data_IF_190229187787
#
_entry.id   IF_190229187787
#
_cell.length_a   1.000
_cell.length_b   1.000
_cell.length_c   1.000
_cell.angle_alpha   90.00
_cell.angle_beta   90.00
_cell.angle_gamma   90.00
#
_symmetry.space_group_name_H-M   'P 1'
#
loop_
_entity.id
_entity.type
_entity.pdbx_description
1 polymer ?
#
# COMPACT_ATOMS: atom_id res chain seq x y z
N UNK A 1 -121.83 -11.70 122.33
CA UNK A 1 -120.59 -10.92 122.42
C UNK A 1 -119.01 -11.75 121.60
N UNK A 2 -118.91 -13.18 121.38
CA UNK A 2 -118.35 -14.00 120.93
C UNK A 2 -118.56 -13.95 119.47
N UNK A 3 -119.71 -14.28 118.86
CA UNK A 3 -120.10 -14.55 117.66
C UNK A 3 -119.54 -13.03 116.77
N UNK A 4 -119.89 -12.28 117.68
CA UNK A 4 -119.01 -10.88 116.93
C UNK A 4 -117.40 -10.74 116.61
N UNK A 5 -116.77 -11.61 117.69
CA UNK A 5 -115.35 -11.41 117.74
C UNK A 5 -114.76 -12.49 116.37
N UNK A 6 -115.67 -13.63 115.87
CA UNK A 6 -115.77 -14.59 114.98
C UNK A 6 -115.30 -13.75 114.09
N UNK A 7 -116.58 -13.37 113.88
CA UNK A 7 -116.66 -12.89 112.27
C UNK A 7 -115.34 -11.73 112.12
N UNK A 8 -114.78 -11.19 113.09
CA UNK A 8 -114.07 -10.01 112.84
C UNK A 8 -113.09 -10.89 112.64
N UNK A 9 -112.47 -11.45 113.82
CA UNK A 9 -111.43 -12.16 113.14
C UNK A 9 -111.56 -12.97 111.56
N UNK A 10 -112.47 -13.64 111.19
CA UNK A 10 -112.65 -14.05 110.02
C UNK A 10 -112.58 -13.36 108.78
N UNK A 11 -112.93 -12.10 109.05
CA UNK A 11 -112.74 -10.87 108.06
C UNK A 11 -111.38 -10.40 107.96
N UNK A 12 -110.50 -10.27 108.84
CA UNK A 12 -109.27 -9.68 109.18
C UNK A 12 -108.50 -10.89 108.43
N UNK A 13 -108.64 -12.41 108.58
CA UNK A 13 -108.09 -13.57 107.74
C UNK A 13 -108.31 -13.41 106.40
N UNK A 14 -109.30 -13.25 105.84
CA UNK A 14 -109.98 -13.09 104.19
C UNK A 14 -109.34 -11.83 104.17
N UNK A 15 -109.02 -10.74 104.48
CA UNK A 15 -108.30 -9.36 104.32
C UNK A 15 -106.83 -9.70 104.27
N UNK A 16 -106.00 -9.88 105.12
CA UNK A 16 -104.59 -10.75 104.65
C UNK A 16 -104.60 -11.32 104.13
N UNK A 17 -105.29 -12.57 103.79
CA UNK A 17 -105.27 -13.71 102.85
C UNK A 17 -105.52 -12.96 101.11
N UNK A 18 -106.06 -12.22 101.12
CA UNK A 18 -106.56 -11.53 99.30
C UNK A 18 -105.98 -10.25 99.76
N UNK A 19 -104.80 -9.79 100.68
CA UNK A 19 -103.60 -8.62 100.57
C UNK A 19 -102.40 -9.58 100.38
N UNK A 20 -102.03 -10.57 100.58
CA UNK A 20 -100.73 -11.70 100.23
C UNK A 20 -101.07 -11.92 99.05
N UNK A 21 -102.16 -12.39 98.56
CA UNK A 21 -102.78 -13.11 97.22
C UNK A 21 -102.61 -11.89 95.90
N UNK A 22 -102.67 -10.85 96.43
CA UNK A 22 -102.49 -9.13 95.32
C UNK A 22 -101.09 -9.20 95.75
N UNK A 23 -100.55 -9.21 96.59
CA UNK A 23 -99.27 -8.99 96.46
C UNK A 23 -98.17 -10.09 95.97
N UNK A 24 -98.46 -11.01 96.12
CA UNK A 24 -98.22 -12.09 95.41
C UNK A 24 -98.20 -12.32 93.75
N UNK A 25 -99.52 -11.63 93.06
CA UNK A 25 -99.79 -11.49 91.86
C UNK A 25 -98.91 -10.19 91.43
N UNK A 26 -98.71 -9.31 91.85
CA UNK A 26 -97.93 -7.76 91.74
C UNK A 26 -96.43 -8.21 91.92
N UNK A 27 -96.20 -9.04 92.50
CA UNK A 27 -94.34 -9.55 92.99
C UNK A 27 -94.44 -10.84 91.47
N UNK A 28 -95.22 -11.38 90.72
CA UNK A 28 -95.12 -12.29 90.02
C UNK A 28 -95.31 -11.98 88.84
N UNK A 29 -96.21 -10.59 88.20
CA UNK A 29 -95.90 -9.85 87.14
C UNK A 29 -94.92 -8.95 87.12
N UNK A 30 -94.34 -8.36 87.78
CA UNK A 30 -92.93 -7.80 88.41
C UNK A 30 -91.70 -8.88 87.79
N UNK A 31 -91.88 -10.47 88.05
CA UNK A 31 -90.88 -11.19 87.95
C UNK A 31 -90.80 -11.51 86.63
N UNK A 32 -91.87 -11.47 85.78
CA UNK A 32 -92.24 -12.34 84.66
C UNK A 32 -91.73 -10.73 83.71
N UNK A 33 -91.69 -9.48 84.14
CA UNK A 33 -91.13 -8.42 83.29
C UNK A 33 -90.26 -8.48 82.95
N UNK A 34 -89.13 -8.64 84.71
CA UNK A 34 -88.02 -8.57 84.39
C UNK A 34 -87.00 -9.51 83.82
N UNK A 35 -87.84 -10.65 83.82
CA UNK A 35 -87.41 -12.29 83.20
C UNK A 35 -87.34 -11.83 81.85
N UNK A 36 -88.75 -10.83 81.22
CA UNK A 36 -88.59 -10.89 79.94
C UNK A 36 -87.73 -9.67 79.21
N UNK A 37 -87.17 -8.81 80.29
CA UNK A 37 -86.56 -7.67 80.14
C UNK A 37 -84.39 -8.06 79.75
N UNK A 38 -84.76 -9.44 81.06
CA UNK A 38 -83.12 -10.03 81.03
C UNK A 38 -82.67 -11.00 79.49
N UNK A 39 -84.09 -11.51 78.95
CA UNK A 39 -84.04 -11.91 77.85
C UNK A 39 -83.86 -11.30 76.46
N UNK A 40 -84.70 -10.30 77.05
CA UNK A 40 -84.57 -9.41 75.79
C UNK A 40 -82.91 -8.40 75.82
N UNK A 41 -82.34 -8.31 76.80
CA UNK A 41 -81.00 -7.61 76.79
C UNK A 41 -80.10 -8.88 76.60
N UNK A 42 -80.48 -10.28 76.96
CA UNK A 42 -79.42 -11.59 77.00
C UNK A 42 -79.58 -11.53 75.11
N UNK A 43 -80.07 -11.35 74.37
CA UNK A 43 -80.51 -11.32 72.72
C UNK A 43 -79.90 -10.31 72.54
N UNK A 44 -80.14 -9.12 72.62
CA UNK A 44 -79.60 -8.13 72.71
C UNK A 44 -77.74 -8.32 72.83
N UNK A 45 -77.29 -8.45 73.76
CA UNK A 45 -76.02 -8.97 73.69
C UNK A 45 -75.21 -9.73 72.81
N UNK A 46 -76.23 -11.48 72.76
CA UNK A 46 -75.49 -12.22 71.79
C UNK A 46 -75.31 -11.75 70.54
N UNK A 47 -76.27 -10.47 70.07
CA UNK A 47 -76.28 -10.02 68.63
C UNK A 47 -75.11 -8.90 68.31
N UNK A 48 -75.31 -8.24 69.52
CA UNK A 48 -73.85 -7.80 69.59
C UNK A 48 -72.55 -8.21 69.54
N UNK A 49 -72.50 -9.46 70.12
CA UNK A 49 -71.00 -10.31 70.59
C UNK A 49 -71.01 -10.74 68.77
N UNK A 50 -71.88 -11.27 68.00
CA UNK A 50 -71.71 -11.53 67.01
C UNK A 50 -71.55 -10.51 65.79
N UNK A 51 -72.03 -9.42 66.10
CA UNK A 51 -71.20 -8.33 64.93
C UNK A 51 -70.08 -7.86 65.50
N UNK A 52 -69.90 -7.99 66.60
CA UNK A 52 -67.91 -7.53 66.98
C UNK A 52 -67.18 -8.94 66.01
N UNK A 53 -67.64 -9.80 66.39
CA UNK A 53 -66.74 -11.04 66.22
C UNK A 53 -66.71 -10.83 64.36
N UNK A 54 -67.71 -10.27 63.71
CA UNK A 54 -67.46 -10.20 62.11
C UNK A 54 -67.11 -8.78 61.66
N UNK A 55 -66.60 -7.94 62.61
CA UNK A 55 -66.07 -6.70 62.70
C UNK A 55 -64.27 -6.54 62.81
N UNK A 56 -63.97 -7.54 63.57
CA UNK A 56 -63.01 -8.24 64.01
C UNK A 56 -61.95 -9.07 62.60
N UNK A 57 -62.95 -9.80 62.18
CA UNK A 57 -62.82 -10.78 61.02
C UNK A 57 -62.17 -9.86 60.17
N UNK A 58 -63.40 -9.14 59.79
CA UNK A 58 -63.19 -7.71 58.51
C UNK A 58 -62.16 -6.92 58.52
N UNK A 59 -61.65 -6.40 60.39
CA UNK A 59 -60.40 -6.07 60.48
C UNK A 59 -59.22 -6.45 60.17
N UNK A 60 -59.01 -7.45 60.96
CA UNK A 60 -57.86 -8.82 60.13
C UNK A 60 -58.20 -9.12 58.67
N UNK A 61 -58.81 -9.18 58.02
CA UNK A 61 -58.72 -9.63 56.26
C UNK A 61 -58.51 -8.45 55.35
N UNK A 62 -58.59 -6.58 56.32
CA UNK A 62 -58.20 -5.68 55.44
C UNK A 62 -56.52 -5.43 55.96
N UNK A 63 -56.09 -5.85 57.60
CA UNK A 63 -54.49 -6.11 57.62
C UNK A 63 -53.80 -6.59 57.12
N UNK A 64 -54.35 -7.94 57.02
CA UNK A 64 -53.55 -9.06 55.75
C UNK A 64 -53.56 -8.76 54.85
N UNK A 65 -54.71 -7.92 54.37
CA UNK A 65 -54.54 -7.12 52.58
C UNK A 65 -53.64 -6.33 52.47
N UNK A 66 -53.86 -5.41 53.87
CA UNK A 66 -52.58 -4.31 53.47
C UNK A 66 -51.56 -4.56 53.55
N UNK A 67 -50.70 -5.47 54.50
CA UNK A 67 -49.12 -6.34 54.34
C UNK A 67 -48.96 -6.86 52.95
N UNK A 68 -49.64 -7.62 52.45
CA UNK A 68 -49.99 -8.28 51.07
C UNK A 68 -49.10 -7.03 50.08
N UNK A 69 -50.20 -6.29 50.14
CA UNK A 69 -50.30 -5.14 49.06
C UNK A 69 -48.60 -4.21 49.04
N UNK A 70 -47.99 -3.95 50.52
CA UNK A 70 -47.11 -3.19 51.19
C UNK A 70 -45.80 -4.68 50.56
N UNK A 71 -45.90 -5.65 50.38
CA UNK A 71 -45.19 -6.58 50.33
C UNK A 71 -44.89 -5.81 49.03
N UNK A 72 -45.96 -6.27 47.66
CA UNK A 72 -46.25 -6.00 46.43
C UNK A 72 -45.53 -4.74 46.18
N UNK A 73 -45.72 -3.86 46.79
CA UNK A 73 -45.35 -2.52 46.46
C UNK A 73 -43.63 -2.01 46.52
N UNK A 74 -43.35 -3.30 47.73
CA UNK A 74 -41.51 -3.03 48.09
C UNK A 74 -40.97 -3.77 47.09
N UNK A 75 -41.38 -5.05 46.59
CA UNK A 75 -40.78 -5.39 45.17
C UNK A 75 -41.00 -5.08 44.19
N UNK A 76 -41.80 -4.24 43.50
CA UNK A 76 -41.92 -2.97 42.63
C UNK A 76 -40.92 -2.02 42.63
N UNK A 77 -40.70 -1.84 43.71
CA UNK A 77 -39.74 -0.42 44.37
C UNK A 77 -38.13 -0.98 43.61
N UNK A 78 -38.12 -1.92 44.30
CA UNK A 78 -36.97 -2.94 43.90
C UNK A 78 -36.56 -2.93 42.83
N UNK A 79 -37.78 -3.56 42.02
CA UNK A 79 -37.00 -4.22 40.15
C UNK A 79 -37.28 -2.48 39.44
N UNK A 80 -38.25 -1.68 39.85
CA UNK A 80 -37.81 -0.01 39.52
C UNK A 80 -35.96 0.25 39.01
N UNK A 81 -36.00 0.21 40.38
CA UNK A 81 -34.53 0.60 41.09
C UNK A 81 -33.60 -0.08 40.29
N UNK A 82 -33.63 -1.58 40.00
CA UNK A 82 -32.94 -2.07 39.86
C UNK A 82 -33.11 -2.02 38.02
N UNK A 83 -34.00 -1.68 37.06
CA UNK A 83 -33.73 -1.33 36.07
C UNK A 83 -33.28 0.17 35.77
N UNK A 84 -33.25 1.04 36.46
CA UNK A 84 -32.94 2.11 36.36
C UNK A 84 -31.24 2.16 36.45
N UNK A 85 -31.10 1.26 37.25
CA UNK A 85 -29.45 1.01 37.21
C UNK A 85 -28.76 0.40 35.91
N UNK A 86 -29.62 -0.67 35.63
CA UNK A 86 -29.26 -1.30 33.96
C UNK A 86 -29.79 -0.14 33.00
N UNK A 87 -30.30 0.54 33.00
CA UNK A 87 -30.60 1.58 32.12
C UNK A 87 -29.41 2.71 31.93
N UNK A 88 -28.72 3.47 33.47
CA UNK A 88 -27.88 4.13 33.54
C UNK A 88 -26.24 3.43 32.55
N UNK A 89 -26.20 2.03 33.12
CA UNK A 89 -25.04 0.94 33.24
C UNK A 89 -25.00 1.15 31.42
N UNK A 90 -26.61 0.57 30.89
CA UNK A 90 -26.36 0.65 29.44
C UNK A 90 -26.29 1.99 28.80
N UNK A 91 -26.72 2.95 29.33
CA UNK A 91 -26.49 4.28 28.92
C UNK A 91 -24.95 4.88 28.62
N UNK A 92 -23.96 4.41 29.75
CA UNK A 92 -23.04 5.03 29.95
C UNK A 92 -21.73 4.04 28.53
N UNK A 93 -22.32 2.80 28.75
CA UNK A 93 -21.84 1.69 27.77
C UNK A 93 -22.14 1.84 26.18
N UNK A 94 -23.43 2.81 25.81
CA UNK A 94 -23.60 3.31 24.77
C UNK A 94 -22.46 4.69 24.28
N UNK A 95 -22.25 5.25 25.41
CA UNK A 95 -21.73 6.65 24.93
C UNK A 95 -20.14 6.22 24.32
N UNK A 96 -19.63 5.21 25.68
CA UNK A 96 -17.95 4.62 25.26
C UNK A 96 -18.12 4.10 23.71
N UNK A 97 -19.23 3.46 23.32
CA UNK A 97 -19.26 2.44 22.38
C UNK A 97 -19.49 3.47 20.60
N UNK A 98 -20.05 4.93 20.98
CA UNK A 98 -20.05 5.76 20.28
C UNK A 98 -19.03 6.49 19.95
N UNK A 99 -17.91 7.07 21.24
CA UNK A 99 -16.75 7.32 21.27
C UNK A 99 -15.91 6.82 20.75
N UNK A 100 -16.04 5.41 20.81
CA UNK A 100 -14.83 4.10 20.13
C UNK A 100 -15.42 4.23 18.76
N UNK A 101 -16.46 4.13 17.85
CA UNK A 101 -16.86 4.27 16.17
C UNK A 101 -16.82 5.53 15.81
N UNK A 102 -16.71 6.81 16.82
CA UNK A 102 -15.95 8.10 16.33
C UNK A 102 -14.72 8.02 16.13
N UNK A 103 -13.59 7.59 16.38
CA UNK A 103 -12.22 6.84 16.52
C UNK A 103 -11.75 6.18 15.50
N UNK A 104 -12.76 5.34 15.07
CA UNK A 104 -12.15 4.18 14.11
C UNK A 104 -12.47 4.84 13.52
N UNK A 105 -13.81 5.55 12.89
CA UNK A 105 -14.15 6.39 11.55
C UNK A 105 -13.41 7.04 11.38
N UNK A 106 -12.69 8.04 12.12
CA UNK A 106 -11.91 9.25 11.73
C UNK A 106 -10.04 8.13 11.41
N UNK A 107 -9.70 7.27 12.38
CA UNK A 107 -8.27 6.61 11.89
C UNK A 107 -8.40 5.99 10.41
N UNK A 108 -10.10 5.19 10.16
CA UNK A 108 -10.76 4.73 8.39
C UNK A 108 -10.43 5.79 7.56
N UNK A 109 -10.76 7.01 7.80
CA UNK A 109 -10.67 8.35 6.97
C UNK A 109 -9.30 8.49 6.87
N UNK A 110 -8.28 8.70 7.31
CA UNK A 110 -6.65 8.87 7.54
C UNK A 110 -6.24 7.73 6.94
N UNK A 111 -6.93 6.62 7.00
CA UNK A 111 -6.00 5.64 6.17
C UNK A 111 -6.47 5.74 5.00
N UNK A 112 -7.45 5.64 4.49
CA UNK A 112 -8.19 5.79 3.39
C UNK A 112 -7.61 7.06 2.02
N UNK A 113 -7.21 8.55 2.78
CA UNK A 113 -6.67 9.08 2.04
C UNK A 113 -4.94 8.98 2.32
N UNK A 114 -4.41 8.27 2.83
CA UNK A 114 -2.99 7.53 2.93
C UNK A 114 -3.01 6.73 1.65
N UNK A 115 -3.93 5.85 1.27
CA UNK A 115 -3.90 4.69 0.08
C UNK A 115 -4.07 5.58 -1.01
N UNK A 116 -4.54 6.38 -1.44
CA UNK A 116 -5.33 7.44 -2.02
C UNK A 116 -3.59 8.11 -2.74
N UNK A 117 -3.40 8.80 -1.71
CA UNK A 117 -2.11 9.57 -1.86
C UNK A 117 -0.83 8.33 -2.51
N UNK A 118 -0.39 7.40 -1.89
CA UNK A 118 -0.05 6.52 -2.26
C UNK A 118 -0.08 5.76 -3.76
N UNK A 119 -1.42 5.88 -3.86
CA UNK A 119 -1.87 5.49 -5.43
C UNK A 119 -1.48 6.23 -6.56
N UNK A 120 -1.44 7.72 -5.98
CA UNK A 120 -1.57 8.64 -7.03
C UNK A 120 0.43 8.67 -7.54
N UNK A 121 1.18 8.61 -6.70
CA UNK A 121 2.65 8.78 -6.52
C UNK A 121 2.90 7.08 -7.15
N UNK A 122 2.54 6.31 -7.26
CA UNK A 122 2.68 4.80 -7.97
C UNK A 122 2.33 4.74 -9.41
N UNK A 123 1.41 5.47 -9.66
CA UNK A 123 1.32 5.78 -11.01
C UNK A 123 1.92 7.14 -11.27
N UNK A 124 2.15 7.97 -10.84
CA UNK A 124 3.64 8.91 -11.28
C UNK A 124 5.14 8.06 -11.19
N UNK A 125 5.31 7.17 -10.54
CA UNK A 125 6.66 6.61 -10.55
C UNK A 125 6.59 5.66 -11.42
N UNK A 126 5.29 5.26 -12.26
CA UNK A 126 5.06 4.33 -13.28
C UNK A 126 5.13 5.09 -14.13
N UNK A 127 4.54 6.37 -14.64
CA UNK A 127 4.83 7.00 -15.76
C UNK A 127 6.22 7.46 -16.47
N UNK A 128 6.86 8.02 -14.90
CA UNK A 128 8.24 8.49 -15.10
C UNK A 128 9.24 7.11 -15.48
N UNK A 129 9.34 5.79 -15.09
CA UNK A 129 9.88 4.85 -15.37
C UNK A 129 9.51 4.21 -16.43
N UNK A 130 8.41 4.09 -17.60
CA UNK A 130 7.99 4.51 -19.05
C UNK A 130 8.47 5.31 -19.84
N UNK A 131 8.59 6.82 -19.10
CA UNK A 131 9.18 7.52 -19.90
C UNK A 131 10.51 7.70 -20.56
N UNK A 132 11.61 7.23 -19.08
CA UNK A 132 12.69 6.85 -18.82
C UNK A 132 13.05 5.33 -20.10
N UNK A 133 12.10 4.57 -19.70
CA UNK A 133 12.40 3.43 -20.72
C UNK A 133 12.36 3.77 -21.96
N UNK A 134 11.72 4.73 -22.48
CA UNK A 134 11.40 5.05 -23.90
C UNK A 134 12.06 5.91 -24.48
N UNK A 135 12.82 6.82 -23.62
CA UNK A 135 14.12 7.14 -23.48
C UNK A 135 15.44 6.54 -23.70
N UNK A 136 15.38 5.62 -23.13
CA UNK A 136 16.64 4.66 -23.18
C UNK A 136 16.27 3.85 -24.84
N UNK A 137 15.44 3.55 -25.41
CA UNK A 137 15.30 2.61 -26.33
C UNK A 137 15.20 3.23 -27.86
N UNK A 138 15.09 4.66 -27.37
CA UNK A 138 15.19 5.25 -28.18
C UNK A 138 16.38 5.76 -28.40
N UNK A 139 17.73 6.28 -27.65
CA UNK A 139 18.73 6.05 -27.63
C UNK A 139 19.61 5.07 -28.20
N UNK A 140 19.52 3.80 -27.41
CA UNK A 140 19.99 2.86 -28.05
C UNK A 140 19.63 3.00 -29.30
N UNK A 141 18.54 2.65 -29.95
CA UNK A 141 17.97 3.08 -31.52
C UNK A 141 19.21 3.56 -32.23
N UNK A 142 19.33 4.99 -31.78
CA UNK A 142 20.12 6.06 -32.26
C UNK A 142 21.80 5.57 -32.37
N UNK A 143 22.24 5.18 -31.40
CA UNK A 143 23.42 4.83 -31.08
C UNK A 143 23.66 3.83 -32.23
N UNK A 144 22.63 2.70 -32.32
CA UNK A 144 22.49 1.20 -33.43
C UNK A 144 23.03 1.90 -34.85
N UNK A 145 21.85 3.24 -35.01
CA UNK A 145 22.30 4.13 -36.14
C UNK A 145 23.54 4.75 -37.09
N UNK A 146 24.20 5.03 -35.84
CA UNK A 146 25.10 5.79 -35.98
C UNK A 146 26.23 5.16 -35.93
N UNK A 147 26.59 3.81 -35.62
CA UNK A 147 27.55 2.59 -35.60
C UNK A 147 27.52 1.77 -36.90
N UNK A 148 26.05 1.73 -37.77
CA UNK A 148 25.95 1.43 -38.53
C UNK A 148 26.46 2.41 -39.65
N UNK A 149 25.70 3.72 -39.67
CA UNK A 149 26.26 4.17 -40.48
C UNK A 149 27.38 4.17 -40.60
N UNK A 150 28.32 4.66 -39.73
CA UNK A 150 29.62 5.13 -39.68
C UNK A 150 30.65 3.78 -39.77
N UNK A 151 30.21 2.28 -39.53
CA UNK A 151 30.63 0.95 -39.98
C UNK A 151 30.36 1.23 -41.82
N UNK A 152 29.75 1.58 -42.15
CA UNK A 152 29.07 1.57 -43.53
C UNK A 152 30.26 2.57 -44.18
N UNK A 153 31.01 4.05 -43.71
CA UNK A 153 31.68 4.50 -44.03
C UNK A 153 32.79 4.22 -44.11
N UNK A 154 33.29 3.46 -43.35
CA UNK A 154 34.40 2.62 -43.20
C UNK A 154 34.51 1.49 -44.00
N UNK A 155 33.63 1.11 -44.13
CA UNK A 155 33.32 -0.51 -45.33
C UNK A 155 34.22 -1.91 -44.42
N UNK A 156 33.41 -1.68 -43.00
CA UNK A 156 33.67 -2.66 -42.25
C UNK A 156 32.29 -3.03 -41.50
N UNK A 157 32.30 -4.43 -41.68
CA UNK A 157 31.36 -5.44 -41.32
C UNK A 157 31.14 -5.02 -39.70
N UNK A 158 30.87 -5.02 -38.90
CA UNK A 158 30.56 -5.19 -37.27
C UNK A 158 28.95 -6.11 -36.87
N UNK A 159 28.53 -6.89 -37.54
CA UNK A 159 27.75 -7.81 -37.49
C UNK A 159 28.61 -8.94 -36.68
N UNK A 160 27.79 -9.51 -35.22
CA UNK A 160 28.36 -10.49 -34.17
C UNK A 160 29.85 -9.97 -33.38
N UNK A 161 30.07 -8.66 -33.82
CA UNK A 161 30.73 -7.82 -32.93
C UNK A 161 30.34 -7.51 -31.10
N UNK A 162 31.32 -8.11 -30.22
CA UNK A 162 30.10 -7.66 -28.21
C UNK A 162 30.66 -6.32 -28.74
N UNK A 163 31.61 -5.10 -29.32
CA UNK A 163 31.46 -3.79 -29.19
C UNK A 163 31.79 -3.54 -30.50
N UNK A 164 31.00 -3.37 -31.08
CA UNK A 164 31.24 -2.18 -32.53
C UNK A 164 32.24 -1.36 -32.61
N UNK A 165 32.21 -0.43 -31.43
CA UNK A 165 32.78 1.22 -31.66
C UNK A 165 33.85 0.35 -31.50
N UNK A 166 34.25 0.09 -30.41
CA UNK A 166 35.91 -0.35 -30.47
C UNK A 166 36.37 -1.20 -31.01
N UNK A 167 35.62 -1.90 -31.96
CA UNK A 167 36.23 -2.77 -33.06
C UNK A 167 36.27 -1.90 -34.11
N UNK A 168 35.06 -0.80 -34.53
CA UNK A 168 35.79 0.00 -35.65
C UNK A 168 36.84 0.89 -35.29
N UNK A 169 36.79 1.11 -34.11
CA UNK A 169 38.24 2.34 -33.99
C UNK A 169 39.54 1.44 -34.11
N UNK A 170 39.30 0.28 -33.75
CA UNK A 170 40.88 -0.88 -33.81
C UNK A 170 41.26 -0.80 -35.34
N UNK A 171 39.67 -0.72 -36.69
CA UNK A 171 40.06 -0.97 -37.64
C UNK A 171 40.54 0.06 -38.14
N UNK A 172 40.30 1.58 -37.81
CA UNK A 172 40.58 2.85 -38.23
C UNK A 172 42.06 2.91 -38.17
N UNK A 173 42.30 2.83 -36.66
CA UNK A 173 43.90 2.78 -36.37
C UNK A 173 44.69 1.89 -37.33
N UNK A 174 44.07 0.58 -37.41
CA UNK A 174 44.97 0.07 -38.32
C UNK A 174 45.24 0.52 -39.76
N UNK A 175 44.52 1.10 -40.38
CA UNK A 175 44.46 1.53 -41.39
C UNK A 175 45.17 2.98 -41.49
N UNK A 176 45.08 4.09 -40.32
CA UNK A 176 46.26 5.11 -40.37
C UNK A 176 47.31 4.38 -40.27
N UNK A 177 48.19 3.10 -39.41
CA UNK A 177 49.37 2.79 -39.26
C UNK A 177 49.89 2.57 -41.25
N UNK A 178 49.01 1.58 -41.72
CA UNK A 178 49.15 1.47 -43.08
C UNK A 178 49.59 2.41 -44.04
N UNK A 179 48.39 3.55 -43.67
CA UNK A 179 48.85 4.53 -44.56
C UNK A 179 49.95 5.00 -44.61
N UNK A 180 50.52 5.35 -43.22
CA UNK A 180 51.84 6.13 -42.64
C UNK A 180 53.07 5.23 -43.20
N UNK A 181 52.79 4.06 -43.55
CA UNK A 181 54.37 3.24 -44.10
C UNK A 181 53.99 2.88 -45.31
N UNK A 182 53.16 3.04 -45.94
CA UNK A 182 52.89 3.33 -47.48
C UNK A 182 53.61 4.69 -48.00
N UNK A 183 52.94 5.88 -46.57
CA UNK A 183 53.79 7.02 -47.34
C UNK A 183 54.74 7.23 -47.02
N UNK A 184 55.88 6.50 -46.35
CA UNK A 184 56.99 6.48 -46.11
C UNK A 184 57.62 5.68 -47.20
N UNK A 185 57.11 4.80 -47.53
CA UNK A 185 57.59 3.41 -49.42
C UNK A 185 57.77 4.41 -50.32
N UNK A 186 56.29 5.27 -50.32
CA UNK A 186 56.70 6.30 -51.44
C UNK A 186 57.93 6.96 -51.45
N UNK A 187 58.37 7.77 -50.43
CA UNK A 187 58.97 8.88 -50.09
C UNK A 187 60.29 8.06 -49.98
N UNK A 188 60.53 6.60 -50.02
CA UNK A 188 61.78 6.13 -50.21
C UNK A 188 61.79 5.76 -52.02
N UNK A 189 60.73 5.29 -52.20
CA UNK A 189 60.99 4.61 -53.95
C UNK A 189 61.27 6.41 -54.70
N UNK A 190 60.40 7.46 -54.31
CA UNK A 190 60.84 8.66 -55.30
C UNK A 190 62.25 9.09 -54.61
N UNK A 191 62.85 8.73 -53.58
CA UNK A 191 64.30 8.95 -53.78
C UNK A 191 65.15 8.45 -54.21
N UNK A 192 64.59 7.09 -54.56
CA UNK A 192 65.64 5.53 -54.96
C UNK A 192 65.54 6.52 -56.59
N UNK A 193 64.39 6.64 -57.47
CA UNK A 193 63.75 7.02 -58.91
C UNK A 193 64.86 7.96 -59.16
N UNK A 194 64.88 9.33 -58.20
CA UNK A 194 65.89 10.54 -58.28
C UNK A 194 67.26 10.15 -58.22
N UNK A 195 68.34 8.76 -57.71
CA UNK A 195 69.23 8.56 -57.02
C UNK A 195 69.66 7.77 -59.16
N UNK A 196 68.43 6.73 -59.28
CA UNK A 196 69.19 6.38 -60.64
C UNK A 196 68.79 6.79 -61.82
N UNK A 197 67.76 8.40 -61.73
CA UNK A 197 67.74 9.09 -63.10
C UNK A 197 69.13 10.19 -62.88
N UNK A 198 69.90 10.14 -61.92
CA UNK A 198 71.38 10.90 -62.12
C UNK A 198 72.14 9.61 -62.34
N UNK A 199 72.43 8.21 -61.93
CA UNK A 199 73.19 7.92 -62.04
C UNK A 199 72.68 7.28 -63.45
N UNK A 200 71.35 7.30 -64.59
CA UNK A 200 71.79 7.10 -65.95
C UNK A 200 72.47 8.51 -66.52
N UNK A 201 71.96 9.72 -66.07
CA UNK A 201 72.49 10.68 -66.36
C UNK A 201 73.75 10.92 -66.50
N UNK A 202 74.50 10.18 -65.73
CA UNK A 202 76.28 10.17 -65.04
C UNK A 202 77.01 8.82 -66.38
N UNK A 203 75.89 7.85 -66.94
CA UNK A 203 76.33 6.67 -67.30
C UNK A 203 75.95 7.20 -68.54
N UNK A 204 75.21 7.64 -68.99
CA UNK A 204 74.68 8.26 -70.69
C UNK A 204 75.63 9.04 -71.14
N UNK A 205 76.26 9.88 -70.11
CA UNK A 205 77.70 11.04 -70.80
C UNK A 205 78.70 9.88 -70.66
N UNK A 206 78.84 9.11 -69.75
CA UNK A 206 80.17 8.14 -69.54
C UNK A 206 80.03 7.36 -71.30
N UNK A 207 78.80 6.90 -71.70
CA UNK A 207 79.22 6.11 -72.65
C UNK A 207 78.73 7.42 -74.08
N UNK A 208 78.96 8.62 -74.08
CA UNK A 208 78.91 9.57 -74.91
C UNK A 208 80.32 10.15 -75.33
N UNK A 209 81.20 9.78 -73.71
CA UNK A 209 82.44 10.57 -74.11
C UNK A 209 83.16 8.90 -74.66
N UNK A 210 82.98 7.51 -74.02
CA UNK A 210 83.56 7.18 -75.16
C UNK A 210 83.07 7.01 -76.21
N UNK A 211 81.90 7.22 -76.69
CA UNK A 211 82.38 7.14 -77.93
C UNK A 211 82.61 7.74 -79.33
N UNK A 212 82.60 9.38 -78.33
CA UNK A 212 83.81 9.94 -78.91
C UNK A 212 85.36 9.55 -78.73
N UNK A 213 85.56 9.03 -77.78
CA UNK A 213 87.14 8.68 -78.05
C UNK A 213 87.25 7.70 -78.99
N UNK A 214 86.17 6.68 -78.94
CA UNK A 214 86.84 5.70 -80.35
C UNK A 214 86.50 6.20 -81.88
N UNK A 215 85.61 6.99 -81.97
CA UNK A 215 85.46 7.97 -82.93
C UNK A 215 86.73 8.79 -83.49
N UNK A 216 87.47 9.38 -82.50
CA UNK A 216 89.09 9.90 -82.32
C UNK A 216 89.89 9.31 -82.82
N UNK A 217 89.83 7.77 -81.93
CA UNK A 217 91.12 6.79 -82.71
C UNK A 217 90.92 6.05 -83.48
N UNK A 218 89.58 6.20 -84.34
CA UNK A 218 89.37 5.40 -85.59
C UNK A 218 89.48 6.31 -86.57
N UNK A 219 89.52 7.50 -86.16
CA UNK A 219 90.34 8.80 -87.14
C UNK A 219 91.81 8.93 -87.11
N UNK A 220 91.90 8.59 -86.39
CA UNK A 220 93.46 8.26 -85.85
C UNK A 220 94.30 6.96 -87.00
N UNK A 221 93.69 5.85 -86.45
CA UNK A 221 94.07 4.76 -87.21
C UNK A 221 93.82 5.20 -88.68
N UNK A 222 92.77 5.61 -89.05
CA UNK A 222 92.58 5.57 -90.50
C UNK A 222 93.78 6.88 -91.12
N UNK A 223 94.22 7.74 -90.27
CA UNK A 223 94.70 8.72 -90.95
C UNK A 223 96.72 7.75 -90.87
N UNK A 224 96.49 6.96 -89.92
CA UNK A 224 97.71 6.26 -89.60
C UNK A 224 98.07 4.91 -90.53
N UNK A 225 96.86 4.41 -91.22
CA UNK A 225 96.89 3.72 -91.99
C UNK A 225 96.76 4.31 -93.44
N UNK A 226 96.39 5.58 -93.70
CA UNK A 226 96.98 6.48 -95.37
C UNK A 226 98.18 6.50 -94.86
N UNK A 227 98.56 6.90 -93.74
CA UNK A 227 100.32 7.11 -94.03
C UNK A 227 100.77 5.86 -94.28
N UNK A 228 100.71 5.08 -93.84
CA UNK A 228 101.16 3.76 -94.07
C UNK A 228 101.38 3.04 -95.53
N UNK A 229 99.89 3.68 -95.91
CA UNK A 229 99.54 3.49 -97.30
C UNK A 229 100.63 3.96 -98.51
N UNK A 230 100.44 5.69 -97.75
CA UNK A 230 101.72 7.00 -98.71
C UNK A 230 102.87 6.24 -98.68
N UNK A 231 103.39 5.65 -97.24
CA UNK A 231 105.11 5.32 -97.23
C UNK A 231 105.49 3.89 -98.19
N UNK A 232 104.12 3.16 -97.90
CA UNK A 232 104.60 2.10 -99.30
C UNK A 232 104.51 2.43 -100.78
N UNK A 233 103.69 3.03 -101.01
CA UNK A 233 103.73 4.00 -102.07
C UNK A 233 104.67 5.29 -102.50
N UNK A 234 105.70 5.10 -101.50
CA UNK A 234 106.46 6.01 -101.81
C UNK A 234 107.98 4.95 -102.33
N UNK A 235 107.53 3.98 -101.35
CA UNK A 235 108.84 2.65 -101.09
C UNK A 235 108.79 1.75 -102.22
N UNK A 236 107.21 1.91 -103.23
CA UNK A 236 107.22 1.05 -103.96
C UNK A 236 107.70 1.84 -105.48
N UNK A 237 107.76 3.39 -105.32
CA UNK A 237 108.30 3.77 -106.28
C UNK A 237 110.41 4.15 -106.11
N UNK A 238 110.64 4.01 -104.55
CA UNK A 238 112.17 3.22 -104.52
C UNK A 238 112.31 2.53 -105.08
N UNK A 239 111.47 1.30 -104.99
CA UNK A 239 112.16 -0.06 -105.66
C UNK A 239 112.21 -0.21 -107.43
N UNK A 240 110.95 1.07 -107.40
CA UNK A 240 111.20 1.60 -109.41
C UNK A 240 112.54 1.92 -109.72
N UNK A 241 113.04 2.94 -108.88
CA UNK A 241 114.13 3.52 -108.98
C UNK A 241 115.61 2.54 -108.92
N UNK A 242 115.93 1.83 -107.87
CA UNK A 242 116.36 0.88 -107.88
C UNK A 242 116.45 0.01 -109.45
N UNK A 243 115.40 -0.63 -110.25
CA UNK A 243 115.47 -1.11 -110.64
C UNK A 243 115.83 -0.75 -112.21
N UNK A 244 116.50 0.35 -112.35
CA UNK A 244 116.75 1.23 -113.81
C UNK A 244 118.33 1.54 -113.65
N UNK A 245 118.74 1.20 -112.95
CA UNK A 245 120.60 1.53 -112.86
C UNK A 245 120.69 -0.07 -113.97
#
# INVERSE_FOLDING_TARGET
>A
MEESVIQQHLTHYKQATEMAREELAVLQTKYNQLQSQLLESQSKIASQEEIMKNLKDAADRHKEKEASQESLISSLRERNYNTEQEMLSITSSKSFMDMRIQTLTKENEEIKGKIMELDIKSKQYFAECNKAKQEATETQRRSDEFISALANKVSVNVAGKADPMDYIISVVDACLKDRDHLKNCICALEESVKLYEVECKASRETVKRLATDVEHEQSLSASRVNELNSSRQVSYRSIMQLNNT
#
